data_IF_507564485604
#
_entry.id   IF_507564485604
#
_cell.length_a   1.000
_cell.length_b   1.000
_cell.length_c   1.000
_cell.angle_alpha   90.00
_cell.angle_beta   90.00
_cell.angle_gamma   90.00
#
_symmetry.space_group_name_H-M   'P 1'
#
loop_
_entity.id
_entity.type
_entity.pdbx_description
1 polymer ?
#
# COMPACT_ATOMS: atom_id res chain seq x y z
N UNK A 1 16.87 -3.68 20.92
CA UNK A 1 16.79 -4.07 22.09
C UNK A 1 15.59 -5.01 21.78
N UNK A 2 15.67 -6.01 22.41
CA UNK A 2 14.31 -7.28 22.36
C UNK A 2 13.25 -6.35 22.73
N UNK A 3 11.70 -6.51 22.26
CA UNK A 3 10.53 -6.18 23.14
C UNK A 3 10.37 -6.89 24.24
N UNK A 4 10.17 -6.21 25.35
CA UNK A 4 9.44 -6.05 26.75
C UNK A 4 8.68 -7.22 26.88
N UNK A 5 7.66 -7.61 25.73
CA UNK A 5 6.74 -9.03 25.50
C UNK A 5 6.55 -8.72 24.03
N UNK A 6 6.72 -9.54 23.17
CA UNK A 6 6.73 -9.65 21.90
C UNK A 6 4.87 -10.20 21.73
N UNK A 7 4.11 -9.72 20.46
CA UNK A 7 3.18 -10.02 20.29
C UNK A 7 2.35 -11.54 20.51
N UNK A 8 3.66 -12.30 20.24
CA UNK A 8 3.17 -13.56 20.16
C UNK A 8 4.43 -14.84 20.38
N UNK A 9 4.46 -15.78 20.67
CA UNK A 9 5.72 -16.47 20.52
C UNK A 9 6.38 -16.82 19.58
N UNK A 10 7.83 -16.19 19.75
CA UNK A 10 8.85 -15.97 18.73
C UNK A 10 8.24 -17.48 17.32
N UNK A 11 8.13 -18.72 17.64
CA UNK A 11 7.76 -19.38 16.70
C UNK A 11 6.58 -19.30 15.87
N UNK A 12 5.47 -18.31 16.30
CA UNK A 12 4.25 -17.65 15.81
C UNK A 12 4.54 -16.84 14.61
N UNK A 13 5.72 -16.46 14.69
CA UNK A 13 6.13 -15.36 14.07
C UNK A 13 6.46 -15.51 12.57
N UNK A 14 5.75 -14.90 11.61
CA UNK A 14 5.99 -15.14 10.14
C UNK A 14 6.83 -14.39 9.68
N UNK A 15 8.08 -14.37 9.20
CA UNK A 15 8.52 -16.09 8.62
C UNK A 15 9.48 -16.49 9.56
N UNK A 16 9.91 -16.27 11.12
CA UNK A 16 10.65 -16.67 11.87
C UNK A 16 11.23 -15.23 12.75
N UNK A 17 10.93 -15.63 14.26
CA UNK A 17 11.24 -14.33 14.79
C UNK A 17 12.95 -14.49 15.04
N UNK A 18 13.65 -15.20 15.16
CA UNK A 18 15.20 -14.90 15.56
C UNK A 18 16.23 -16.02 14.38
N UNK A 19 15.05 -16.51 13.88
CA UNK A 19 15.59 -17.77 12.98
C UNK A 19 14.86 -17.78 11.80
N UNK A 20 15.22 -18.40 10.32
CA UNK A 20 14.43 -18.73 9.55
C UNK A 20 13.43 -19.97 9.72
N UNK A 21 12.12 -19.92 9.62
CA UNK A 21 11.31 -20.90 9.78
C UNK A 21 10.69 -21.34 8.23
N UNK A 22 10.57 -22.98 8.16
CA UNK A 22 10.49 -23.49 6.88
C UNK A 22 8.86 -23.50 6.92
N UNK A 23 8.05 -22.58 6.65
CA UNK A 23 6.87 -22.56 6.16
C UNK A 23 5.90 -23.21 4.57
N UNK A 24 4.79 -24.05 4.83
CA UNK A 24 4.18 -24.37 4.35
C UNK A 24 3.56 -23.35 3.43
N UNK A 25 3.77 -23.42 1.89
CA UNK A 25 3.00 -22.34 0.89
C UNK A 25 1.55 -21.66 1.41
N UNK A 26 0.84 -22.43 1.36
CA UNK A 26 -0.53 -22.79 2.21
C UNK A 26 -1.06 -21.69 3.29
N UNK A 27 0.13 -22.37 4.04
CA UNK A 27 -0.01 -21.47 5.68
C UNK A 27 0.47 -19.87 5.53
N UNK A 28 1.53 -19.51 4.78
CA UNK A 28 1.69 -18.19 4.57
C UNK A 28 1.59 -17.37 3.27
N UNK A 29 0.38 -17.78 2.69
CA UNK A 29 -0.97 -17.19 1.62
C UNK A 29 -0.89 -15.72 2.20
N UNK A 30 -0.66 -14.79 1.36
CA UNK A 30 -0.20 -14.51 -0.09
C UNK A 30 1.67 -14.11 -0.26
N UNK A 31 2.48 -14.43 0.89
CA UNK A 31 3.47 -14.13 0.86
C UNK A 31 4.61 -15.50 -0.26
N UNK A 32 5.60 -14.97 -0.76
CA UNK A 32 6.20 -15.95 -1.03
C UNK A 32 7.33 -16.66 -0.10
N UNK A 33 6.83 -17.92 0.23
CA UNK A 33 7.49 -18.96 0.99
C UNK A 33 9.27 -19.25 0.87
N UNK A 34 9.12 -18.96 -0.56
CA UNK A 34 10.53 -19.11 -1.28
C UNK A 34 11.66 -17.89 -0.84
N UNK A 35 11.11 -16.38 -0.64
CA UNK A 35 11.72 -15.60 0.14
C UNK A 35 11.79 -15.29 1.51
N UNK A 36 10.30 -15.94 2.23
CA UNK A 36 9.93 -15.56 3.51
C UNK A 36 10.87 -16.97 4.50
N UNK A 37 11.17 -17.75 3.70
CA UNK A 37 11.73 -18.81 4.68
C UNK A 37 12.99 -18.99 4.98
N UNK A 38 13.71 -17.95 4.51
CA UNK A 38 15.22 -17.44 3.86
C UNK A 38 15.58 -16.49 4.70
N UNK A 39 14.26 -15.42 5.05
CA UNK A 39 15.11 -14.55 6.43
C UNK A 39 14.19 -14.62 7.77
N UNK A 40 14.99 -13.68 8.67
CA UNK A 40 14.19 -14.13 9.60
C UNK A 40 13.95 -12.67 10.28
N UNK A 41 12.72 -11.99 11.05
CA UNK A 41 12.31 -10.30 11.55
C UNK A 41 13.05 -9.79 11.70
N UNK A 42 14.30 -10.24 13.15
CA UNK A 42 15.24 -9.45 13.67
C UNK A 42 16.31 -9.22 12.69
N UNK A 43 16.46 -9.63 11.19
CA UNK A 43 17.20 -9.54 10.22
C UNK A 43 16.66 -8.71 9.14
N UNK A 44 15.63 -8.16 9.26
CA UNK A 44 14.58 -8.41 7.89
C UNK A 44 14.80 -6.72 7.61
N UNK A 45 15.03 -6.92 5.98
CA UNK A 45 15.04 -5.88 5.61
C UNK A 45 13.55 -4.89 4.69
N UNK A 46 13.52 -3.32 4.32
CA UNK A 46 12.06 -3.00 3.74
C UNK A 46 12.73 -3.66 2.23
N UNK A 47 13.98 -3.61 1.87
CA UNK A 47 13.75 -4.63 0.41
C UNK A 47 13.97 -5.64 0.29
N UNK A 48 13.47 -6.64 1.61
CA UNK A 48 12.45 -8.06 1.53
C UNK A 48 11.14 -7.78 1.47
N UNK A 49 10.66 -7.11 2.40
CA UNK A 49 9.54 -6.68 3.08
C UNK A 49 8.58 -6.09 1.60
N UNK A 50 9.24 -5.35 0.90
CA UNK A 50 8.82 -4.28 -0.18
C UNK A 50 8.73 -5.12 -1.28
N UNK A 51 9.07 -5.77 -2.01
CA UNK A 51 8.34 -6.91 -3.14
C UNK A 51 7.84 -8.16 -2.88
N UNK A 52 7.52 -8.11 -1.57
CA UNK A 52 6.70 -9.46 -1.00
C UNK A 52 5.52 -8.76 0.06
N UNK A 53 5.43 -7.70 -0.63
CA UNK A 53 4.29 -6.62 -0.20
C UNK A 53 2.92 -7.06 -0.84
N UNK A 54 1.45 -7.82 -0.36
CA UNK A 54 0.69 -8.51 -1.51
C UNK A 54 -0.19 -7.29 -2.25
N UNK A 55 0.19 -6.57 -2.75
CA UNK A 55 -0.17 -5.79 -4.64
C UNK A 55 -0.99 -6.74 -4.55
N UNK A 56 -0.34 -8.29 -5.25
CA UNK A 56 -0.98 -8.39 -6.07
C UNK A 56 -2.65 -8.57 -5.99
N UNK A 57 -3.01 -7.54 -7.02
CA UNK A 57 -4.59 -6.61 -6.65
C UNK A 57 -5.35 -8.08 -6.86
N UNK A 58 -5.21 -9.19 -7.23
CA UNK A 58 -6.17 -10.52 -7.27
C UNK A 58 -6.11 -11.17 -6.19
N UNK A 59 -5.35 -11.10 -5.12
CA UNK A 59 -5.08 -11.99 -3.88
C UNK A 59 -6.66 -11.14 -3.18
N UNK A 60 -6.96 -10.45 -2.96
CA UNK A 60 -8.03 -9.62 -1.86
C UNK A 60 -9.46 -9.56 -2.78
N UNK A 61 -9.28 -9.18 -3.83
CA UNK A 61 -10.12 -8.82 -5.54
C UNK A 61 -9.34 -9.52 -6.44
N UNK A 62 -10.40 -10.50 -6.94
CA UNK A 62 -9.86 -11.15 -8.04
C UNK A 62 -10.06 -9.84 -9.67
N UNK A 63 -8.94 -10.08 -9.92
CA UNK A 63 -9.27 -9.33 -11.25
C UNK A 63 -10.09 -10.15 -12.01
N UNK A 64 -11.70 -9.89 -12.43
CA UNK A 64 -12.62 -10.33 -13.03
C UNK A 64 -13.09 -8.93 -13.77
N UNK A 65 -12.48 -8.08 -13.56
CA UNK A 65 -12.61 -6.47 -14.36
C UNK A 65 -11.59 -6.25 -15.55
N UNK A 66 -10.38 -6.46 -15.88
CA UNK A 66 -9.63 -5.98 -16.91
C UNK A 66 -10.31 -6.06 -17.94
N UNK A 67 -11.14 -7.05 -18.37
CA UNK A 67 -11.78 -7.26 -19.44
C UNK A 67 -13.07 -6.24 -19.38
N UNK A 68 -14.04 -6.24 -18.85
CA UNK A 68 -15.47 -5.49 -18.38
C UNK A 68 -15.23 -4.10 -18.51
N UNK A 69 -14.04 -3.33 -17.50
CA UNK A 69 -13.65 -2.22 -17.09
C UNK A 69 -12.74 -1.59 -18.42
N UNK A 70 -12.41 -1.94 -19.92
CA UNK A 70 -12.55 -2.03 -20.90
C UNK A 70 -13.74 -1.68 -22.05
N UNK A 71 -14.60 -2.15 -22.00
CA UNK A 71 -16.17 -1.77 -22.47
C UNK A 71 -16.54 -0.77 -22.14
N UNK A 72 -16.51 -0.55 -21.87
CA UNK A 72 -16.93 1.28 -20.80
C UNK A 72 -16.17 1.92 -20.66
N UNK A 73 -15.03 1.93 -21.80
CA UNK A 73 -14.01 3.57 -21.21
C UNK A 73 -14.19 4.13 -22.72
N UNK A 74 -14.33 5.28 -22.63
CA UNK A 74 -14.60 6.74 -23.43
C UNK A 74 -12.99 7.38 -23.55
N UNK A 75 -12.61 7.34 -24.27
CA UNK A 75 -10.98 7.94 -24.18
C UNK A 75 -11.49 9.82 -24.62
N UNK A 76 -12.68 9.84 -24.91
CA UNK A 76 -13.18 11.24 -25.72
C UNK A 76 -13.68 12.14 -24.48
N UNK A 77 -14.09 11.26 -23.00
CA UNK A 77 -14.49 12.24 -21.85
C UNK A 77 -13.14 12.52 -21.31
N UNK A 78 -11.68 12.45 -22.06
CA UNK A 78 -10.82 12.68 -20.89
C UNK A 78 -10.29 14.36 -22.01
N UNK A 79 -11.35 14.83 -21.31
CA UNK A 79 -11.10 16.68 -21.94
C UNK A 79 -10.46 17.00 -20.90
N UNK A 80 -9.59 18.29 -20.49
CA UNK A 80 -9.44 19.46 -20.31
C UNK A 80 -10.37 20.03 -18.94
N UNK A 81 -11.58 20.15 -19.54
CA UNK A 81 -12.66 20.86 -18.51
C UNK A 81 -13.45 19.79 -17.73
N UNK A 82 -13.20 18.70 -18.14
CA UNK A 82 -13.83 16.77 -17.63
C UNK A 82 -12.88 16.81 -15.99
N UNK A 83 -11.51 17.14 -16.43
CA UNK A 83 -10.75 16.44 -15.71
C UNK A 83 -10.59 17.62 -14.55
N UNK A 84 -10.71 18.84 -14.92
CA UNK A 84 -10.49 19.86 -14.19
C UNK A 84 -11.71 20.06 -13.47
N UNK A 85 -13.09 19.74 -13.38
CA UNK A 85 -14.11 18.94 -12.79
C UNK A 85 -14.17 17.93 -11.81
N UNK A 86 -13.54 17.21 -11.89
CA UNK A 86 -13.06 16.08 -11.57
C UNK A 86 -12.16 16.38 -10.27
N UNK A 87 -11.38 17.03 -10.63
CA UNK A 87 -10.23 17.50 -9.56
C UNK A 87 -10.94 18.52 -8.28
N UNK A 88 -11.55 19.46 -9.12
CA UNK A 88 -12.73 20.27 -8.29
C UNK A 88 -13.31 19.69 -7.46
N UNK A 89 -13.91 18.73 -7.53
CA UNK A 89 -14.94 18.00 -7.25
C UNK A 89 -13.97 17.05 -5.60
N UNK A 90 -13.10 16.66 -6.07
CA UNK A 90 -12.14 16.45 -4.83
C UNK A 90 -12.03 15.01 -4.59
N UNK A 91 -12.69 14.24 -5.16
CA UNK A 91 -13.08 12.75 -4.96
C UNK A 91 -12.15 11.92 -4.20
N UNK A 92 -11.34 11.97 -3.91
CA UNK A 92 -10.25 11.67 -2.61
C UNK A 92 -10.56 12.17 -1.48
N UNK A 93 -11.16 12.75 -1.37
CA UNK A 93 -12.15 13.05 0.07
C UNK A 93 -12.49 12.26 0.54
N UNK A 94 -12.91 11.29 0.09
CA UNK A 94 -13.68 9.94 0.12
C UNK A 94 -13.09 9.43 0.88
N UNK A 95 -11.87 9.00 0.91
CA UNK A 95 -10.63 7.99 1.64
C UNK A 95 -10.60 8.72 2.74
N UNK A 96 -10.29 10.03 3.33
CA UNK A 96 -10.38 10.35 4.75
C UNK A 96 -11.65 10.45 5.42
N UNK A 97 -12.96 10.62 4.69
CA UNK A 97 -14.32 10.84 5.25
C UNK A 97 -14.42 9.62 5.77
N UNK A 98 -14.66 8.22 4.90
CA UNK A 98 -14.60 6.95 5.43
C UNK A 98 -13.44 6.26 5.41
N UNK A 99 -12.83 6.33 6.51
CA UNK A 99 -11.63 5.82 7.33
C UNK A 99 -12.56 4.10 7.37
N UNK A 100 -11.62 3.30 7.02
CA UNK A 100 -11.69 1.79 7.53
C UNK A 100 -10.98 1.31 8.43
N UNK A 101 -11.78 1.08 9.86
CA UNK A 101 -11.24 1.41 11.32
C UNK A 101 -10.40 0.19 10.78
N UNK A 102 -9.17 0.41 11.54
CA UNK A 102 -8.17 -0.46 11.10
C UNK A 102 -8.74 -2.06 12.25
N UNK A 103 -8.22 -3.37 11.41
CA UNK A 103 -8.40 -4.65 12.52
C UNK A 103 -7.40 -5.14 13.44
N UNK A 104 -5.94 -4.25 12.43
CA UNK A 104 -4.97 -5.08 13.14
C UNK A 104 -4.52 -4.23 13.84
N UNK A 105 -4.26 -3.27 14.18
CA UNK A 105 -3.73 -1.99 14.74
C UNK A 105 -4.75 -0.85 15.44
N UNK A 106 -5.08 0.02 16.01
CA UNK A 106 -6.15 0.82 16.52
C UNK A 106 -5.41 1.71 16.47
N UNK A 107 -6.14 3.33 16.86
CA UNK A 107 -5.39 4.39 16.86
C UNK A 107 -4.95 5.01 17.54
N UNK A 108 -5.22 4.15 18.76
CA UNK A 108 -4.12 4.60 20.65
C UNK A 108 -3.47 3.74 21.01
N UNK A 109 -2.98 2.72 19.77
CA UNK A 109 -1.74 1.63 20.39
C UNK A 109 -0.94 2.71 20.55
N UNK A 110 0.14 2.27 21.87
CA UNK A 110 1.32 2.83 22.37
C UNK A 110 2.84 2.09 21.52
N UNK A 111 3.75 2.84 21.81
CA UNK A 111 4.78 1.99 21.58
C UNK A 111 4.89 2.61 19.73
N UNK A 112 5.97 1.14 19.52
CA UNK A 112 6.98 1.15 18.21
C UNK A 112 5.31 0.99 16.96
N UNK A 113 4.24 0.73 17.39
CA UNK A 113 3.34 0.28 16.67
C UNK A 113 2.50 1.26 16.66
N UNK A 114 2.61 1.91 17.55
CA UNK A 114 1.86 3.49 17.80
C UNK A 114 2.33 4.58 16.68
N UNK A 115 3.61 4.70 17.20
CA UNK A 115 4.32 5.76 15.74
C UNK A 115 4.55 5.30 14.55
N UNK A 116 4.38 4.06 14.16
CA UNK A 116 3.99 3.55 12.73
C UNK A 116 2.53 3.73 12.48
N UNK A 117 1.42 3.72 13.13
CA UNK A 117 -0.07 4.04 12.94
C UNK A 117 0.05 5.50 12.74
N UNK A 118 0.74 6.53 13.40
CA UNK A 118 0.51 7.79 13.59
C UNK A 118 1.07 7.82 11.65
N UNK A 119 2.35 7.32 11.53
CA UNK A 119 3.13 7.78 10.44
C UNK A 119 2.62 7.42 8.99
N UNK A 120 1.83 6.02 9.24
CA UNK A 120 1.28 5.80 8.27
C UNK A 120 -0.56 6.66 7.59
N UNK A 121 -1.15 7.29 8.73
CA UNK A 121 -1.94 8.31 8.56
C UNK A 121 -1.95 9.58 8.06
N UNK A 122 -0.71 10.41 8.61
CA UNK A 122 0.07 10.91 8.14
C UNK A 122 0.20 10.96 6.53
N UNK A 123 0.92 9.79 6.05
CA UNK A 123 0.87 9.63 4.90
C UNK A 123 -0.08 9.51 3.77
N UNK A 124 -1.08 8.63 4.60
CA UNK A 124 -2.61 8.29 3.72
C UNK A 124 -3.14 10.01 3.89
N UNK A 125 -3.07 10.59 4.74
CA UNK A 125 -4.07 11.79 4.49
C UNK A 125 -3.04 12.65 3.66
N UNK A 126 -1.71 13.18 3.54
CA UNK A 126 -1.08 13.82 2.81
C UNK A 126 -0.65 13.41 1.58
N UNK A 127 -0.63 11.93 0.81
CA UNK A 127 -0.70 11.31 -0.51
C UNK A 127 -2.26 10.98 -0.83
N UNK A 128 -3.23 11.29 -0.55
CA UNK A 128 -4.83 10.60 -0.81
C UNK A 128 -5.07 10.99 -1.86
N UNK A 129 -4.89 12.01 -2.86
CA UNK A 129 -4.73 12.17 -4.47
C UNK A 129 -3.47 11.10 -4.98
N UNK A 130 -2.67 10.93 -4.48
CA UNK A 130 -1.62 10.21 -5.34
C UNK A 130 -2.35 8.68 -4.98
N UNK A 131 -2.94 8.13 -4.16
CA UNK A 131 -3.26 7.33 -3.37
C UNK A 131 -4.48 6.31 -3.98
N UNK A 132 -5.95 7.90 -4.22
CA UNK A 132 -6.95 7.66 -4.88
C UNK A 132 -6.52 7.33 -6.78
N UNK A 133 -5.40 8.60 -7.17
CA UNK A 133 -5.33 7.88 -8.51
C UNK A 133 -4.09 6.76 -8.92
N UNK A 134 -3.78 6.11 -8.08
CA UNK A 134 -3.40 4.72 -7.75
C UNK A 134 -4.03 3.74 -8.10
N UNK A 135 -5.30 3.82 -7.34
CA UNK A 135 -6.61 2.65 -7.25
C UNK A 135 -7.38 2.90 -8.23
N UNK A 136 -7.80 4.13 -9.26
CA UNK A 136 -8.42 4.79 -10.39
C UNK A 136 -7.95 4.77 -11.90
N UNK A 137 -8.24 3.97 -12.69
CA UNK A 137 -7.70 3.49 -13.84
C UNK A 137 -8.03 4.75 -14.25
N UNK A 138 -6.91 6.12 -15.01
CA UNK A 138 -7.40 6.97 -15.24
C UNK A 138 -5.87 7.00 -16.59
N UNK A 139 -6.58 6.13 -18.10
CA UNK A 139 -5.67 6.03 -18.51
C UNK A 139 -5.20 7.39 -19.94
N UNK A 140 -4.51 7.48 -20.23
CA UNK A 140 -4.23 9.07 -21.17
C UNK A 140 -3.57 8.36 -22.31
N UNK A 141 -3.98 8.37 -23.75
CA UNK A 141 -3.67 7.68 -25.01
C UNK A 141 -1.85 8.57 -25.30
N UNK A 142 -1.60 7.98 -25.82
CA UNK A 142 -0.14 8.48 -26.84
C UNK A 142 -0.76 9.88 -27.31
N UNK A 143 -2.25 9.48 -28.15
CA UNK A 143 -2.57 10.79 -29.20
C UNK A 143 -3.22 11.96 -28.20
N UNK A 144 -3.86 11.58 -27.32
CA UNK A 144 -3.96 12.38 -26.36
C UNK A 144 -2.67 12.85 -25.54
N UNK A 145 -1.77 12.60 -25.29
CA UNK A 145 -1.09 13.61 -24.44
C UNK A 145 0.32 14.65 -25.69
N UNK A 146 -0.31 13.83 -27.02
CA UNK A 146 0.43 14.68 -28.16
C UNK A 146 -0.37 15.99 -28.50
N UNK A 147 -1.76 15.60 -28.84
CA UNK A 147 -2.88 16.82 -28.97
C UNK A 147 -2.86 17.28 -28.18
N UNK A 148 -2.60 17.69 -26.46
CA UNK A 148 -3.07 18.56 -26.06
C UNK A 148 -1.44 18.73 -24.62
N UNK A 149 -0.94 19.87 -24.61
CA UNK A 149 -0.04 20.12 -23.58
C UNK A 149 -0.41 19.77 -22.33
N UNK A 150 -1.93 20.99 -22.01
CA UNK A 150 -2.14 20.50 -20.61
C UNK A 150 -2.59 19.06 -20.03
N UNK A 151 -2.65 18.43 -21.36
CA UNK A 151 -3.05 16.82 -20.73
C UNK A 151 -1.78 15.88 -20.16
N UNK A 152 -0.71 16.37 -20.78
CA UNK A 152 0.60 16.17 -21.01
C UNK A 152 1.57 16.77 -19.57
N UNK A 153 1.17 17.73 -19.38
CA UNK A 153 1.34 18.03 -17.77
C UNK A 153 0.45 17.51 -16.43
N UNK A 154 -0.42 17.36 -17.05
CA UNK A 154 -1.20 17.21 -16.12
C UNK A 154 -0.65 15.49 -15.71
N UNK A 155 -0.35 14.61 -16.79
CA UNK A 155 0.03 13.23 -16.83
C UNK A 155 1.33 13.27 -16.08
N UNK A 156 2.11 13.79 -16.05
CA UNK A 156 3.76 14.28 -15.87
C UNK A 156 3.29 14.49 -14.36
N UNK A 157 2.86 15.76 -14.11
CA UNK A 157 2.62 15.58 -12.14
C UNK A 157 1.83 15.06 -11.71
N UNK A 158 0.59 14.00 -12.08
CA UNK A 158 0.38 12.67 -11.57
C UNK A 158 1.26 11.58 -11.97
N UNK A 159 2.32 11.32 -12.81
CA UNK A 159 3.52 10.57 -12.09
C UNK A 159 4.72 11.28 -11.06
N UNK A 160 4.50 12.19 -10.79
CA UNK A 160 5.57 13.11 -9.69
C UNK A 160 4.52 12.90 -8.41
N UNK A 161 3.13 12.94 -8.51
CA UNK A 161 2.55 12.52 -7.40
C UNK A 161 3.03 11.50 -6.98
N UNK A 162 2.58 10.39 -7.69
CA UNK A 162 3.08 8.62 -7.46
C UNK A 162 4.53 8.41 -6.97
N UNK A 163 5.41 9.20 -7.51
CA UNK A 163 6.70 9.01 -7.05
C UNK A 163 6.73 9.25 -5.53
N UNK A 164 6.65 10.92 -5.45
CA UNK A 164 6.41 11.13 -4.20
C UNK A 164 5.66 10.45 -2.63
N UNK A 165 4.74 9.92 -3.27
CA UNK A 165 4.01 8.66 -2.56
C UNK A 165 4.50 7.73 -2.36
N UNK A 166 4.62 6.63 -3.48
CA UNK A 166 5.93 5.57 -3.00
C UNK A 166 7.34 6.29 -2.49
N UNK A 167 8.09 7.00 -2.62
CA UNK A 167 8.93 7.81 -1.84
C UNK A 167 8.64 7.74 -0.09
N UNK A 168 7.48 8.28 -0.22
CA UNK A 168 7.08 8.07 1.73
C UNK A 168 6.35 7.30 2.19
N UNK A 169 5.79 6.05 1.09
CA UNK A 169 5.23 5.09 2.03
C UNK A 169 6.25 4.20 2.31
N UNK A 170 7.72 4.30 1.51
CA UNK A 170 8.65 3.28 1.82
C UNK A 170 9.15 3.78 3.23
N UNK A 171 9.16 5.01 3.80
CA UNK A 171 9.88 5.71 5.01
C UNK A 171 8.96 4.86 5.94
N UNK A 172 7.92 4.97 5.73
CA UNK A 172 6.99 4.54 6.79
C UNK A 172 6.65 2.61 6.72
N UNK A 173 7.30 2.31 6.05
CA UNK A 173 7.62 0.77 5.91
C UNK A 173 8.69 0.54 6.75
N UNK A 174 9.85 1.21 6.52
CA UNK A 174 11.01 1.33 7.55
C UNK A 174 10.49 1.17 8.92
N UNK A 175 9.65 2.00 9.35
CA UNK A 175 8.84 2.14 10.90
C UNK A 175 8.18 1.18 10.95
N UNK A 176 7.13 0.16 10.19
CA UNK A 176 6.49 -1.32 10.01
C UNK A 176 8.20 -2.16 10.44
N UNK A 177 8.76 -2.34 9.58
CA UNK A 177 9.91 -3.19 9.80
C UNK A 177 10.49 -3.15 11.33
N UNK A 178 10.96 -1.91 11.74
CA UNK A 178 11.13 -1.56 13.45
C UNK A 178 10.01 -2.41 14.23
N UNK A 179 8.45 -1.56 13.91
CA UNK A 179 7.54 -2.33 14.84
C UNK A 179 7.65 -3.59 14.61
N UNK A 180 7.74 -4.39 13.76
CA UNK A 180 7.57 -5.98 13.78
C UNK A 180 9.28 -6.69 14.18
N UNK A 181 10.35 -5.97 14.14
CA UNK A 181 11.70 -6.23 14.55
C UNK A 181 11.16 -6.01 16.50
N UNK A 182 10.84 -5.01 16.37
CA UNK A 182 10.41 -4.97 18.17
C UNK A 182 9.34 -5.94 18.51
N UNK A 183 8.96 -6.76 17.77
CA UNK A 183 7.54 -8.03 18.19
C UNK A 183 6.25 -6.70 18.57
N UNK A 184 5.93 -5.89 17.67
CA UNK A 184 4.74 -5.19 18.41
C UNK A 184 3.63 -5.78 17.64
N UNK A 185 4.09 -5.94 16.29
CA UNK A 185 3.19 -6.77 15.06
C UNK A 185 3.94 -8.07 14.40
N UNK A 186 3.45 -8.17 13.66
CA UNK A 186 3.87 -9.60 12.34
C UNK A 186 3.85 -8.99 11.29
N UNK A 187 4.04 -9.90 10.01
CA UNK A 187 4.23 -9.10 8.81
C UNK A 187 2.47 -9.29 8.60
N UNK A 188 1.67 -10.10 8.76
CA UNK A 188 0.21 -10.37 8.57
C UNK A 188 -0.43 -8.94 8.72
N UNK A 189 -0.16 -7.99 9.79
CA UNK A 189 -0.47 -6.71 9.72
C UNK A 189 -1.06 -5.83 8.13
N UNK A 190 -0.27 -6.24 7.03
CA UNK A 190 -0.03 -5.71 5.83
C UNK A 190 -0.98 -6.40 5.41
N UNK A 191 -1.78 -7.50 5.84
CA UNK A 191 -3.34 -7.92 5.87
C UNK A 191 -4.01 -6.76 6.00
N UNK A 192 -3.94 -6.09 6.84
CA UNK A 192 -5.77 -4.88 6.92
C UNK A 192 -5.70 -3.99 6.22
N UNK A 193 -7.18 -4.36 6.02
CA UNK A 193 -8.12 -3.09 4.96
C UNK A 193 -7.40 -2.13 4.89
N UNK A 194 -7.02 -1.37 5.88
CA UNK A 194 -6.67 -0.11 5.84
C UNK A 194 -5.61 0.11 4.87
N UNK A 195 -4.42 -1.10 4.34
CA UNK A 195 -3.73 -0.81 3.35
C UNK A 195 -4.27 -1.49 1.85
N UNK A 196 -5.55 -1.81 1.61
CA UNK A 196 -6.42 -1.88 0.13
C UNK A 196 -6.29 -0.65 -0.41
N UNK A 197 -6.24 0.13 -0.30
CA UNK A 197 -6.17 1.86 -1.35
C UNK A 197 -4.73 1.56 -1.57
N UNK A 198 -3.76 1.27 -0.97
CA UNK A 198 -2.43 1.45 -1.41
C UNK A 198 -2.06 1.31 -2.93
N UNK A 199 -1.68 1.72 -3.63
CA UNK A 199 -1.11 1.16 -5.04
C UNK A 199 0.14 0.13 -5.02
#
# INVERSE_FOLDING_TARGET
MLPVAPFGPDAAFIPGRRAPVAFAARDIEPWSAKKLNRVAIISMKITVLFPELPFRAEWIFPRTADAILRAGYVDSLITRPLVEELTSAAPWDTLVTTPVDPVSFRGDVRGRLGVFARAFWDFASKHRVAIWEGTHRFPISRNQLQGSTWLSNFNKQRGNRRSHAGRAWKRVLVILVLAIQDGWCDVDILLDPSFLHLP
#
